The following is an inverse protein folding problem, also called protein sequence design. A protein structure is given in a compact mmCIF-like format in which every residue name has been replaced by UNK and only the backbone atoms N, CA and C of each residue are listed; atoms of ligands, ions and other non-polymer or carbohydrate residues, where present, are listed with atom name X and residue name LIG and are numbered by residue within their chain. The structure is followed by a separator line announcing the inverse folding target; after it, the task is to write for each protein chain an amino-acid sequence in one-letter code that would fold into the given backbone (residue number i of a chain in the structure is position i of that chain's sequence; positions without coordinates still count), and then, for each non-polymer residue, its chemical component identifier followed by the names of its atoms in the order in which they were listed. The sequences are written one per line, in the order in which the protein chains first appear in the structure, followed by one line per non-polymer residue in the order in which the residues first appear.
data_IF_918580071149
#
_entry.id   IF_918580071149
#
_cell.length_a   1.000
_cell.length_b   1.000
_cell.length_c   1.000
_cell.angle_alpha   90.00
_cell.angle_beta   90.00
_cell.angle_gamma   90.00
#
_symmetry.space_group_name_H-M   'P 1'
#
loop_
_entity.id
_entity.type
_entity.pdbx_description
1 polymer ?
#
# COMPACT_ATOMS: atom_id res chain seq x y z
N UNK A 1 -17.21 -3.30 -10.68
CA UNK A 1 -16.47 -2.24 -9.91
C UNK A 1 -15.68 -2.69 -8.99
N UNK A 2 -14.25 -3.19 -9.05
CA UNK A 2 -13.91 -4.11 -7.75
C UNK A 2 -13.29 -2.73 -7.18
N UNK A 3 -13.34 -2.27 -5.79
CA UNK A 3 -12.85 -1.07 -5.48
C UNK A 3 -11.15 -1.83 -4.78
N UNK A 4 -10.53 -1.42 -5.41
CA UNK A 4 -8.55 -1.38 -4.38
C UNK A 4 -8.60 -0.01 -3.79
N UNK A 5 -8.69 -0.67 -2.42
CA UNK A 5 -8.22 0.07 -1.36
C UNK A 5 -6.21 0.18 -1.34
N UNK A 6 -5.23 0.88 -0.97
CA UNK A 6 -4.27 0.75 -1.47
C UNK A 6 -3.42 1.59 -0.45
N UNK A 7 -2.58 1.00 0.33
CA UNK A 7 -2.39 1.36 1.44
C UNK A 7 -0.62 1.47 1.53
N UNK A 8 -0.14 2.49 1.38
CA UNK A 8 1.25 2.92 1.73
C UNK A 8 2.00 2.73 2.79
N UNK A 9 2.85 1.51 2.68
CA UNK A 9 3.47 1.23 3.89
C UNK A 9 4.79 0.82 4.37
N UNK A 10 5.57 1.58 3.26
CA UNK A 10 6.98 1.80 2.80
C UNK A 10 7.65 2.83 3.71
N UNK A 11 6.76 4.07 3.90
CA UNK A 11 7.25 4.51 5.63
C UNK A 11 7.44 4.04 6.95
N UNK A 12 6.84 2.59 6.67
CA UNK A 12 6.56 1.90 7.95
C UNK A 12 7.93 1.49 8.56
N UNK A 13 8.90 2.28 8.57
CA UNK A 13 10.35 1.74 9.05
C UNK A 13 10.89 2.15 10.46
N UNK A 14 11.18 1.15 11.02
CA UNK A 14 12.16 1.87 12.47
C UNK A 14 13.03 3.42 12.36
N UNK A 15 12.92 3.88 11.06
CA UNK A 15 13.26 5.57 11.09
C UNK A 15 12.30 5.95 11.74
N UNK A 16 10.40 6.06 10.96
CA UNK A 16 9.23 6.41 11.69
C UNK A 16 8.45 5.86 12.42
N UNK A 17 8.94 5.54 14.08
CA UNK A 17 8.39 4.71 14.63
C UNK A 17 6.79 5.07 14.94
N UNK A 18 6.42 6.12 14.72
CA UNK A 18 4.97 6.91 15.19
C UNK A 18 4.01 6.64 14.08
N UNK A 19 4.56 6.36 12.51
CA UNK A 19 3.38 6.29 11.46
C UNK A 19 3.65 4.72 11.26
N UNK A 20 4.89 4.27 11.43
CA UNK A 20 4.57 2.78 11.20
C UNK A 20 3.68 2.47 12.06
N UNK A 21 3.81 2.79 13.74
CA UNK A 21 2.53 1.46 14.32
C UNK A 21 1.00 2.10 13.87
N UNK A 22 1.15 3.42 13.70
CA UNK A 22 0.13 4.10 12.82
C UNK A 22 -0.35 3.03 11.42
N UNK A 23 0.27 2.85 10.17
CA UNK A 23 0.13 2.00 9.58
C UNK A 23 -0.07 0.57 9.60
N UNK A 24 0.58 -0.12 10.91
CA UNK A 24 0.71 -1.30 11.42
C UNK A 24 -0.65 -1.47 12.29
N UNK A 25 -1.19 -0.75 12.76
CA UNK A 25 -2.90 -0.25 13.48
C UNK A 25 -4.00 -0.45 12.14
N UNK A 26 -3.34 0.40 11.11
CA UNK A 26 -4.46 0.58 10.32
C UNK A 26 -4.66 -0.98 9.53
N UNK A 27 -3.73 -1.34 9.01
CA UNK A 27 -3.67 -2.66 7.94
C UNK A 27 -4.30 -3.68 8.76
N UNK A 28 -3.76 -3.99 10.32
CA UNK A 28 -5.01 -5.02 10.82
C UNK A 28 -6.54 -4.47 11.34
N UNK A 29 -6.59 -3.19 11.11
CA UNK A 29 -7.99 -2.77 11.34
C UNK A 29 -8.76 -3.15 10.01
N UNK A 30 -8.23 -2.55 8.57
CA UNK A 30 -9.18 -2.55 7.49
C UNK A 30 -9.65 -4.03 6.49
N UNK A 31 -8.69 -5.13 6.86
CA UNK A 31 -9.24 -6.60 6.41
C UNK A 31 -11.08 -6.93 6.93
N UNK A 32 -11.02 -6.97 8.29
CA UNK A 32 -12.78 -7.23 8.70
C UNK A 32 -13.49 -6.16 8.03
N UNK A 33 -13.46 -4.70 7.43
CA UNK A 33 -13.86 -4.02 6.64
C UNK A 33 -14.26 -4.15 5.34
N UNK A 34 -13.32 -4.80 4.79
CA UNK A 34 -13.46 -4.81 3.00
C UNK A 34 -14.85 -5.79 2.84
N UNK A 35 -15.75 -4.93 2.10
CA UNK A 35 -16.74 -5.63 1.24
C UNK A 35 -16.40 -7.10 0.60
N UNK A 36 -16.88 -8.21 0.31
CA UNK A 36 -16.76 -9.01 -0.74
C UNK A 36 -16.04 -9.50 -1.87
N UNK A 37 -16.19 -7.74 -2.39
CA UNK A 37 -15.55 -6.91 -3.97
C UNK A 37 -14.55 -6.30 -4.31
N UNK A 38 -14.73 -5.98 -2.49
CA UNK A 38 -12.79 -5.12 -2.13
C UNK A 38 -11.92 -5.73 -2.15
N UNK A 39 -10.55 -5.34 -2.12
CA UNK A 39 -9.21 -5.67 -2.07
C UNK A 39 -8.54 -4.89 -1.58
N UNK A 40 -7.36 -5.17 -0.54
CA UNK A 40 -6.29 -4.19 -0.06
C UNK A 40 -5.20 -4.22 -0.95
N UNK A 41 -4.58 -3.29 -1.17
CA UNK A 41 -3.46 -3.45 -1.82
C UNK A 41 -2.35 -3.04 -1.12
N UNK A 42 -1.30 -3.29 -0.66
CA UNK A 42 -0.76 -2.96 0.43
C UNK A 42 0.81 -2.77 -0.29
N UNK A 43 1.20 -1.61 -0.29
CA UNK A 43 2.98 -0.93 -1.80
C UNK A 43 3.76 -1.31 0.09
N UNK A 44 4.62 -2.02 -0.09
CA UNK A 44 6.02 -2.09 0.86
C UNK A 44 7.30 -2.10 -0.18
N UNK A 45 8.16 -1.85 0.99
CA UNK A 45 9.17 -2.33 0.46
C UNK A 45 10.09 -3.22 0.70
N UNK A 46 10.64 -4.24 -0.02
CA UNK A 46 10.87 -5.57 0.09
C UNK A 46 12.49 -5.99 1.48
N UNK A 47 12.46 -4.75 1.42
CA UNK A 47 14.17 -4.64 2.88
C UNK A 47 13.24 -4.35 4.22
N UNK A 48 12.11 -4.02 4.19
CA UNK A 48 11.34 -3.42 5.32
C UNK A 48 10.49 -4.48 5.41
N UNK A 49 10.43 -5.61 4.82
CA UNK A 49 8.94 -6.43 4.95
C UNK A 49 8.65 -7.44 5.65
N UNK A 50 9.60 -7.87 6.52
CA UNK A 50 9.54 -8.52 7.92
C UNK A 50 8.78 -8.23 8.57
N UNK A 51 7.84 -6.88 8.51
CA UNK A 51 6.83 -6.49 10.01
C UNK A 51 5.73 -6.70 9.18
N UNK A 52 5.45 -7.06 8.20
CA UNK A 52 4.24 -7.21 7.18
C UNK A 52 3.93 -8.27 6.47
N UNK A 53 4.64 -8.81 6.39
CA UNK A 53 4.46 -9.81 5.19
C UNK A 53 3.85 -11.12 5.76
N UNK A 54 4.35 -11.87 6.92
CA UNK A 54 3.71 -13.44 7.55
C UNK A 54 2.45 -12.93 8.06
N UNK A 55 1.36 -12.15 8.65
CA UNK A 55 0.23 -12.04 9.86
C UNK A 55 -0.99 -11.81 8.51
N UNK A 56 -0.54 -11.11 7.52
CA UNK A 56 -1.94 -10.57 6.53
C UNK A 56 -1.99 -11.82 5.24
N UNK A 57 -1.03 -12.71 4.97
CA UNK A 57 -0.83 -13.80 3.95
C UNK A 57 -1.95 -15.04 3.92
N UNK A 58 -3.01 -14.52 4.90
CA UNK A 58 -4.14 -15.58 5.48
C UNK A 58 -5.15 -15.14 4.45
N UNK A 59 -5.16 -13.69 4.73
CA UNK A 59 -6.49 -13.21 3.72
C UNK A 59 -6.46 -13.28 2.07
N UNK A 60 -7.18 -13.61 1.40
CA UNK A 60 -7.53 -14.13 -0.29
C UNK A 60 -7.88 -12.50 -1.08
N UNK A 61 -7.79 -11.41 0.16
CA UNK A 61 -8.01 -9.82 -0.40
C UNK A 61 -7.26 -9.07 0.15
N UNK A 62 -5.85 -9.85 0.39
CA UNK A 62 -5.20 -8.88 0.64
C UNK A 62 -3.93 -9.25 -0.44
N UNK A 63 -3.84 -8.16 -1.39
CA UNK A 63 -2.53 -8.19 -2.36
C UNK A 63 -1.54 -7.45 -2.13
N UNK A 64 -0.25 -7.99 -1.92
CA UNK A 64 1.09 -7.49 -1.50
C UNK A 64 1.74 -7.27 -3.01
N UNK A 65 1.97 -5.68 -2.92
CA UNK A 65 2.51 -5.25 -4.56
C UNK A 65 4.29 -4.40 -3.58
N UNK A 66 5.34 -4.85 -4.41
CA UNK A 66 6.49 -4.33 -3.71
C UNK A 66 6.86 -3.07 -4.80
N UNK A 67 7.67 -2.01 -3.77
CA UNK A 67 8.12 -1.03 -4.22
C UNK A 67 9.36 -0.33 -4.24
N UNK A 68 10.56 -0.98 -4.20
CA UNK A 68 11.56 -0.73 -3.68
C UNK A 68 11.87 0.92 -3.98
N UNK A 69 11.57 2.06 -4.55
CA UNK A 69 11.49 2.87 -4.17
C UNK A 69 11.51 3.87 -3.31
N UNK A 70 12.12 4.44 -2.15
CA UNK A 70 12.23 4.74 -1.06
C UNK A 70 11.05 6.32 -1.12
N UNK A 71 9.75 6.39 -0.27
CA UNK A 71 9.00 7.65 -0.50
C UNK A 71 9.44 9.11 -0.68
N UNK A 72 11.18 8.36 -0.46
CA UNK A 72 11.59 10.04 -0.76
C UNK A 72 12.02 10.40 -2.07
N UNK A 73 12.89 9.11 -2.50
CA UNK A 73 13.66 9.54 -3.40
C UNK A 73 12.34 9.73 -5.13
N UNK A 74 13.22 10.71 -5.80
CA UNK A 74 12.64 10.96 -7.16
C UNK A 74 11.76 9.86 -8.03
N UNK A 75 12.46 8.74 -8.27
CA UNK A 75 12.33 7.09 -8.51
C UNK A 75 10.78 7.07 -8.54
N UNK A 76 9.83 7.77 -7.00
CA UNK A 76 8.77 7.49 -6.63
C UNK A 76 7.39 8.04 -7.60
N UNK A 77 7.83 9.07 -8.47
CA UNK A 77 7.05 9.71 -8.97
C UNK A 77 6.73 8.74 -10.59
N UNK A 78 7.64 7.93 -10.65
CA UNK A 78 7.13 6.99 -12.12
C UNK A 78 6.89 6.03 -11.11
N UNK A 79 7.75 5.12 -11.10
CA UNK A 79 7.32 3.55 -9.95
C UNK A 79 5.85 3.16 -9.37
N UNK A 80 5.61 4.39 -8.53
CA UNK A 80 4.34 4.43 -7.87
C UNK A 80 2.82 4.53 -8.61
N UNK A 81 3.18 5.13 -10.07
CA UNK A 81 1.97 5.87 -10.76
C UNK A 81 1.85 3.91 -11.48
N UNK A 82 3.07 3.70 -11.79
CA UNK A 82 3.45 2.33 -12.53
C UNK A 82 2.12 1.21 -11.96
N UNK A 83 3.01 1.27 -10.68
CA UNK A 83 2.73 -0.10 -9.19
C UNK A 83 1.00 0.21 -9.54
N UNK A 84 0.55 1.25 -9.36
CA UNK A 84 -0.82 1.93 -8.93
C UNK A 84 -2.02 1.64 -10.15
N UNK A 85 -1.42 1.72 -11.52
CA UNK A 85 -1.82 1.59 -12.84
C UNK A 85 -2.15 -0.25 -13.15
N UNK A 86 -1.06 -0.76 -12.38
CA UNK A 86 -1.32 -2.13 -12.71
C UNK A 86 -2.22 -2.63 -11.63
N UNK A 87 -2.92 -2.27 -10.70
CA UNK A 87 -3.68 -2.39 -9.74
C UNK A 87 -5.52 -1.84 -10.39
N UNK A 88 -5.22 -0.94 -10.98
CA UNK A 88 -6.61 -0.44 -11.69
C UNK A 88 -7.16 -1.35 -12.93
N UNK A 89 -7.14 -2.45 -13.49
CA UNK A 89 -7.64 -3.37 -14.13
C UNK A 89 -8.81 -2.80 -14.88
N UNK A 90 -9.00 -1.72 -16.00
CA UNK A 90 -10.38 -1.09 -16.46
C UNK A 90 -10.54 0.11 -16.03
N UNK A 91 -12.09 0.27 -15.64
CA UNK A 91 -12.42 1.42 -15.09
C UNK A 91 -12.93 1.53 -13.06
N UNK A 92 -12.11 0.34 -12.66
CA UNK A 92 -12.50 -0.04 -11.34
C UNK A 92 -11.64 1.35 -10.59
N UNK A 93 -12.27 1.49 -9.37
CA UNK A 93 -12.30 2.42 -8.28
C UNK A 93 -10.92 2.05 -7.50
N UNK A 94 -9.33 2.92 -7.67
CA UNK A 94 -8.79 2.89 -6.81
C UNK A 94 -8.63 4.14 -6.05
N UNK A 95 -8.45 3.56 -4.59
CA UNK A 95 -8.35 4.75 -3.54
C UNK A 95 -7.15 4.78 -2.47
N UNK A 96 -6.24 5.76 -2.83
CA UNK A 96 -4.68 5.43 -2.40
C UNK A 96 -4.43 6.41 -1.33
N UNK A 97 -4.03 5.65 -0.27
CA UNK A 97 -3.34 6.30 1.08
C UNK A 97 -1.76 5.69 1.13
N UNK A 98 -1.40 7.21 1.65
CA UNK A 98 -0.24 7.56 2.17
C UNK A 98 -0.24 8.01 3.32
N UNK A 99 0.58 7.81 4.41
CA UNK A 99 0.93 8.71 5.50
C UNK A 99 1.95 9.32 4.97
N UNK A 100 2.36 9.84 3.89
CA UNK A 100 3.44 10.95 3.68
C UNK A 100 2.65 11.65 2.43
N UNK A 101 2.68 13.12 2.35
CA UNK A 101 1.63 13.70 1.18
C UNK A 101 2.85 13.92 -0.16
N UNK A 102 3.95 13.53 -0.32
CA UNK A 102 4.68 13.26 -1.43
C UNK A 102 3.81 12.75 -2.82
N UNK A 103 3.49 13.21 -3.03
CA UNK A 103 2.56 12.58 -3.92
C UNK A 103 3.16 12.72 -5.57
N UNK A 104 2.56 11.47 -6.08
CA UNK A 104 3.30 11.58 -8.21
C UNK A 104 2.23 12.43 -8.44
N UNK A 105 2.54 13.53 -8.96
CA UNK A 105 1.87 14.96 -9.32
C UNK A 105 1.40 14.40 -10.57
N UNK A 106 1.87 13.24 -11.61
CA UNK A 106 0.86 12.46 -12.33
C UNK A 106 0.06 11.58 -12.47
N UNK A 107 -0.94 11.37 -12.01
CA UNK A 107 -1.75 10.29 -11.69
C UNK A 107 -2.38 10.21 -12.91
#
# INVERSE_FOLDING_TARGET
MKPTYVLDARTATPHFPGIGRYVKNLLQAMPPLLAADEELAVLFDPQHSGQFAQKDARRSQIVHVYAASSPFALQQQWQIPQALRSLKPGNDALVYHSPYYLMPYFL
#
